data_IF_264332213661
#
_entry.id   IF_264332213661
#
_cell.length_a   1.000
_cell.length_b   1.000
_cell.length_c   1.000
_cell.angle_alpha   90.00
_cell.angle_beta   90.00
_cell.angle_gamma   90.00
#
_symmetry.space_group_name_H-M   'P 1'
#
loop_
_entity.id
_entity.type
_entity.pdbx_description
1 polymer ?
#
# COMPACT_ATOMS: atom_id res chain seq x y z
N UNK A 1 17.92 5.19 -24.75
CA UNK A 1 18.72 3.66 -24.71
C UNK A 1 20.37 4.46 -24.15
N UNK A 2 21.11 5.32 -24.26
CA UNK A 2 22.27 5.72 -23.92
C UNK A 2 22.52 6.25 -22.83
N UNK A 3 21.14 6.54 -21.97
CA UNK A 3 20.78 7.28 -20.28
C UNK A 3 21.22 6.43 -19.86
N UNK A 4 20.23 4.85 -20.59
CA UNK A 4 20.21 3.99 -19.22
C UNK A 4 21.40 3.26 -19.16
N UNK A 5 22.15 3.25 -20.36
CA UNK A 5 23.28 2.69 -20.03
C UNK A 5 24.56 3.17 -18.95
N UNK A 6 24.42 4.42 -19.79
CA UNK A 6 25.33 5.48 -18.72
C UNK A 6 25.15 5.56 -16.99
N UNK A 7 23.59 5.31 -17.25
CA UNK A 7 23.06 5.21 -15.73
C UNK A 7 23.79 3.52 -15.08
N UNK A 8 23.71 2.85 -15.45
CA UNK A 8 23.82 1.54 -15.09
C UNK A 8 25.55 0.84 -15.14
N UNK A 9 26.21 1.93 -15.57
CA UNK A 9 27.51 1.98 -16.36
C UNK A 9 28.15 2.88 -14.46
N UNK A 10 27.60 3.68 -14.70
CA UNK A 10 27.57 4.62 -13.20
C UNK A 10 27.28 4.02 -11.80
N UNK A 11 26.03 3.12 -11.87
CA UNK A 11 25.67 2.22 -10.72
C UNK A 11 26.82 1.21 -10.37
N UNK A 12 27.17 0.41 -11.33
CA UNK A 12 28.44 -0.54 -11.22
C UNK A 12 29.60 0.07 -10.66
N UNK A 13 29.67 1.02 -10.94
CA UNK A 13 31.35 1.34 -10.57
C UNK A 13 31.26 2.32 -8.36
N UNK A 14 29.80 2.04 -8.78
CA UNK A 14 29.70 2.40 -7.24
C UNK A 14 29.65 3.63 -6.32
N UNK A 15 29.39 4.60 -7.64
CA UNK A 15 29.29 6.02 -7.26
C UNK A 15 27.99 6.76 -6.74
N UNK A 16 27.97 6.76 -5.29
CA UNK A 16 26.98 6.84 -4.21
C UNK A 16 25.99 8.12 -5.17
N UNK A 17 27.07 9.33 -5.50
CA UNK A 17 26.51 10.71 -6.03
C UNK A 17 25.34 10.17 -7.12
N UNK A 18 25.34 9.57 -7.77
CA UNK A 18 24.67 8.96 -8.59
C UNK A 18 23.03 8.18 -8.48
N UNK A 19 23.40 7.74 -6.83
CA UNK A 19 22.32 7.50 -6.12
C UNK A 19 21.64 8.46 -5.61
N UNK A 20 21.79 9.29 -5.51
CA UNK A 20 21.26 11.14 -4.84
C UNK A 20 20.46 11.53 -5.92
N UNK A 21 21.02 11.61 -7.36
CA UNK A 21 20.11 12.06 -8.11
C UNK A 21 19.61 11.06 -8.97
N UNK A 22 18.04 11.96 -8.71
CA UNK A 22 16.70 11.32 -9.43
C UNK A 22 17.21 10.98 -10.97
N UNK A 23 17.65 9.81 -11.64
CA UNK A 23 17.79 9.67 -13.02
C UNK A 23 17.00 10.47 -13.63
N UNK A 24 16.84 11.82 -14.34
CA UNK A 24 16.11 12.82 -14.81
C UNK A 24 15.13 11.88 -16.19
N UNK A 25 15.79 10.51 -16.82
CA UNK A 25 14.97 10.32 -17.68
C UNK A 25 14.40 9.69 -17.02
N UNK A 26 13.83 8.99 -15.90
CA UNK A 26 12.64 8.16 -15.37
C UNK A 26 11.36 8.96 -15.52
N UNK A 27 11.39 10.09 -15.84
CA UNK A 27 10.19 10.63 -16.49
C UNK A 27 10.33 11.01 -17.36
N UNK A 28 10.85 10.33 -18.38
CA UNK A 28 10.69 10.48 -19.67
C UNK A 28 10.42 8.87 -20.25
N UNK A 29 10.55 7.93 -19.63
CA UNK A 29 9.93 6.51 -19.94
C UNK A 29 8.38 6.83 -20.45
N UNK A 30 8.35 6.03 -21.62
CA UNK A 30 6.46 5.76 -21.91
C UNK A 30 6.75 4.59 -22.13
N UNK A 31 5.65 3.79 -21.31
CA UNK A 31 5.24 2.45 -21.38
C UNK A 31 4.46 2.33 -22.27
N UNK A 32 4.78 1.50 -23.04
CA UNK A 32 3.92 0.62 -24.06
C UNK A 32 3.85 -0.61 -23.31
N UNK A 33 1.81 -1.02 -23.63
CA UNK A 33 1.43 -1.70 -23.42
C UNK A 33 1.30 -3.08 -24.74
N UNK A 34 1.71 -4.55 -24.80
CA UNK A 34 1.09 -5.25 -25.85
C UNK A 34 0.90 -6.31 -24.97
N UNK A 35 -0.51 -6.89 -25.90
CA UNK A 35 -1.00 -8.22 -25.49
C UNK A 35 -0.37 -9.63 -26.57
N UNK A 36 -0.34 -10.06 -25.89
CA UNK A 36 0.30 -11.68 -26.35
C UNK A 36 -0.50 -12.59 -25.42
N UNK A 37 -1.24 -13.76 -26.40
CA UNK A 37 -1.91 -15.08 -26.01
C UNK A 37 -0.24 -15.80 -25.09
N UNK A 38 -0.38 -16.28 -23.93
CA UNK A 38 0.98 -17.21 -23.56
C UNK A 38 0.37 -18.12 -22.79
N UNK A 39 0.62 -20.02 -23.03
CA UNK A 39 0.63 -20.25 -22.59
C UNK A 39 1.56 -20.76 -21.38
N UNK A 40 0.98 -20.94 -20.19
CA UNK A 40 0.72 -20.63 -19.04
C UNK A 40 1.19 -22.41 -18.35
N UNK A 41 0.86 -23.38 -19.37
CA UNK A 41 0.92 -24.88 -18.81
C UNK A 41 2.47 -25.48 -18.02
N UNK A 42 3.61 -24.97 -19.43
CA UNK A 42 4.83 -25.11 -18.94
C UNK A 42 5.58 -23.98 -17.38
N UNK A 43 4.41 -23.33 -17.33
CA UNK A 43 4.73 -22.42 -15.79
C UNK A 43 5.45 -23.05 -14.46
N UNK A 44 5.98 -22.34 -14.05
CA UNK A 44 6.14 -22.87 -12.05
C UNK A 44 4.65 -22.78 -11.95
N UNK A 45 4.15 -23.99 -11.08
CA UNK A 45 2.45 -23.79 -10.78
C UNK A 45 1.62 -23.42 -11.48
N UNK A 46 1.84 -23.75 -13.02
CA UNK A 46 1.02 -23.32 -13.87
C UNK A 46 -0.74 -24.14 -13.90
N UNK A 47 -0.53 -25.15 -13.21
CA UNK A 47 -2.38 -25.91 -13.32
C UNK A 47 -2.67 -24.98 -11.99
N UNK A 48 -2.26 -24.22 -10.86
CA UNK A 48 -2.31 -23.70 -9.57
C UNK A 48 -2.99 -22.38 -10.17
N UNK A 49 -1.92 -21.45 -11.23
CA UNK A 49 -2.46 -20.65 -11.34
C UNK A 49 -3.23 -20.86 -12.66
N UNK A 50 -3.81 -21.45 -13.08
CA UNK A 50 -5.09 -22.04 -14.70
C UNK A 50 -6.16 -22.15 -13.30
N UNK A 51 -6.14 -23.21 -12.46
CA UNK A 51 -7.51 -23.45 -11.54
C UNK A 51 -8.04 -22.16 -11.20
N UNK A 52 -6.94 -20.85 -10.60
CA UNK A 52 -7.04 -19.77 -9.79
C UNK A 52 -7.47 -18.54 -11.24
N UNK A 53 -7.27 -18.95 -12.04
CA UNK A 53 -8.09 -17.88 -13.31
C UNK A 53 -9.25 -18.09 -13.34
N UNK A 54 -9.64 -19.81 -13.58
CA UNK A 54 -10.84 -20.34 -14.15
C UNK A 54 -12.61 -19.65 -12.94
N UNK A 55 -11.68 -19.33 -11.77
CA UNK A 55 -12.54 -18.92 -11.29
C UNK A 55 -13.35 -17.49 -11.00
N UNK A 56 -11.94 -16.64 -11.70
CA UNK A 56 -12.23 -15.01 -11.83
C UNK A 56 -13.09 -14.72 -12.73
N UNK A 57 -13.20 -13.51 -13.17
CA UNK A 57 -14.08 -12.80 -14.21
C UNK A 57 -12.99 -12.76 -15.88
N UNK A 58 -13.72 -13.08 -16.75
CA UNK A 58 -13.02 -12.75 -17.75
C UNK A 58 -12.99 -10.99 -17.86
N UNK A 59 -11.93 -10.80 -19.12
CA UNK A 59 -11.59 -9.68 -19.26
C UNK A 59 -11.08 -8.65 -18.25
N UNK A 60 -10.82 -9.45 -17.40
CA UNK A 60 -10.25 -8.42 -15.64
C UNK A 60 -9.08 -8.23 -16.11
N UNK A 61 -7.85 -7.80 -16.02
CA UNK A 61 -6.33 -7.93 -15.74
C UNK A 61 -6.19 -8.21 -14.35
N UNK A 62 -5.26 -9.65 -14.18
CA UNK A 62 -5.14 -10.25 -12.73
C UNK A 62 -3.76 -10.06 -12.87
N UNK A 63 -3.21 -9.72 -11.61
CA UNK A 63 -1.32 -9.60 -11.53
C UNK A 63 -1.12 -11.16 -11.22
N UNK A 64 -0.43 -11.62 -11.68
CA UNK A 64 0.61 -13.09 -11.50
C UNK A 64 1.51 -12.98 -10.94
N UNK A 65 2.14 -12.47 -9.77
CA UNK A 65 3.41 -12.39 -9.07
C UNK A 65 4.47 -13.19 -9.04
N UNK A 66 5.05 -13.90 -10.11
CA UNK A 66 5.91 -14.87 -10.59
C UNK A 66 6.76 -14.73 -9.58
N UNK A 67 7.56 -13.47 -9.16
CA UNK A 67 8.74 -13.55 -8.19
C UNK A 67 8.10 -14.23 -6.95
N UNK A 68 7.17 -13.56 -6.27
CA UNK A 68 6.82 -13.95 -4.90
C UNK A 68 6.37 -15.38 -5.08
N UNK A 69 5.47 -16.00 -6.30
CA UNK A 69 5.55 -17.58 -6.26
C UNK A 69 7.05 -18.02 -5.56
N UNK A 70 8.04 -17.28 -7.03
CA UNK A 70 9.59 -18.13 -6.54
C UNK A 70 9.96 -17.92 -5.10
N UNK A 71 9.74 -17.34 -4.55
CA UNK A 71 10.55 -16.64 -3.19
C UNK A 71 9.38 -18.01 -2.00
N UNK A 72 8.22 -18.57 -2.26
CA UNK A 72 7.51 -19.48 -1.50
C UNK A 72 8.49 -20.70 -0.80
N UNK A 73 9.11 -21.09 -2.31
CA UNK A 73 10.24 -22.34 -2.09
C UNK A 73 11.23 -22.02 -0.97
N UNK A 74 11.99 -21.14 -1.66
CA UNK A 74 12.92 -20.48 -0.91
C UNK A 74 12.61 -19.90 0.94
N UNK A 75 11.56 -19.91 0.73
CA UNK A 75 11.32 -19.02 2.14
C UNK A 75 10.93 -20.68 2.89
N UNK A 76 10.18 -21.17 2.36
CA UNK A 76 10.30 -22.62 3.39
C UNK A 76 11.36 -23.39 3.28
N UNK A 77 12.66 -23.34 2.55
CA UNK A 77 13.50 -24.01 2.76
C UNK A 77 14.52 -23.41 3.86
N UNK A 78 14.61 -22.06 4.03
CA UNK A 78 14.97 -21.43 4.96
C UNK A 78 14.41 -21.77 6.38
N UNK A 79 13.35 -22.07 6.53
CA UNK A 79 12.59 -22.18 7.65
C UNK A 79 13.27 -23.07 8.89
N UNK A 80 13.82 -23.00 9.90
CA UNK A 80 13.92 -24.17 11.20
C UNK A 80 12.54 -24.83 11.21
N UNK A 81 12.61 -26.04 11.86
CA UNK A 81 11.67 -26.95 12.12
C UNK A 81 10.49 -26.40 13.31
N UNK A 82 11.13 -25.75 14.05
CA UNK A 82 10.30 -24.65 15.26
C UNK A 82 10.57 -23.51 14.86
N UNK A 83 9.77 -22.98 13.45
CA UNK A 83 9.80 -21.39 13.37
C UNK A 83 8.44 -21.41 13.30
N UNK A 84 8.43 -19.63 13.78
CA UNK A 84 6.70 -18.90 14.26
C UNK A 84 6.21 -18.81 12.35
N UNK A 85 6.70 -18.54 11.39
CA UNK A 85 6.15 -19.00 10.17
C UNK A 85 7.21 -17.82 9.42
N UNK A 86 6.43 -17.65 8.27
CA UNK A 86 6.97 -16.82 7.19
C UNK A 86 5.67 -15.43 6.97
N UNK A 87 5.62 -14.39 7.41
CA UNK A 87 4.69 -13.27 7.42
C UNK A 87 5.48 -12.20 5.90
N UNK A 88 4.44 -12.05 5.94
CA UNK A 88 4.25 -10.73 4.55
C UNK A 88 3.19 -9.81 4.28
N UNK A 89 4.06 -8.61 4.22
CA UNK A 89 2.89 -7.53 4.27
C UNK A 89 3.06 -6.88 2.59
N UNK A 90 1.90 -6.35 2.32
CA UNK A 90 1.59 -5.68 0.98
C UNK A 90 0.75 -4.89 0.62
N UNK A 91 0.44 -4.05 -0.81
CA UNK A 91 -0.65 -3.55 -1.16
C UNK A 91 -1.07 -5.11 -2.07
N UNK A 92 -2.28 -5.31 -1.59
CA UNK A 92 -3.11 -6.71 -2.71
C UNK A 92 -4.44 -7.14 -1.76
N UNK A 93 -4.82 -7.62 -3.09
CA UNK A 93 -6.17 -7.87 -2.64
C UNK A 93 -6.10 -9.24 -2.13
N UNK A 94 -7.08 -9.82 -0.70
CA UNK A 94 -6.99 -10.83 -0.11
C UNK A 94 -8.09 -11.95 -0.40
N UNK A 95 -9.13 -11.60 -1.48
CA UNK A 95 -10.09 -12.55 -1.96
C UNK A 95 -10.30 -12.38 -3.49
N UNK A 96 -10.71 -13.67 -4.30
CA UNK A 96 -11.54 -13.56 -5.23
C UNK A 96 -12.40 -12.27 -5.82
N UNK A 97 -13.20 -11.77 -4.76
CA UNK A 97 -14.41 -10.74 -4.48
C UNK A 97 -13.55 -9.86 -4.85
N UNK A 98 -12.73 -9.25 -4.14
CA UNK A 98 -11.67 -8.08 -4.55
C UNK A 98 -11.19 -8.11 -5.83
N UNK A 99 -10.16 -9.48 -6.30
CA UNK A 99 -10.03 -9.74 -7.59
C UNK A 99 -10.70 -9.30 -8.72
N UNK A 100 -11.86 -9.66 -8.77
CA UNK A 100 -12.99 -9.73 -9.32
C UNK A 100 -14.02 -7.86 -9.44
N UNK A 101 -12.98 -6.78 -8.71
CA UNK A 101 -14.32 -5.83 -8.59
C UNK A 101 -12.92 -4.87 -9.93
N UNK A 102 -13.53 -4.51 -11.00
CA UNK A 102 -13.54 -3.70 -12.15
C UNK A 102 -12.38 -2.29 -12.29
N UNK A 103 -12.81 -1.88 -11.14
CA UNK A 103 -12.11 -0.08 -10.26
C UNK A 103 -11.08 -0.58 -9.88
N UNK A 104 -10.67 -1.26 -9.59
CA UNK A 104 -9.47 -1.44 -8.58
C UNK A 104 -7.87 -1.52 -9.68
N UNK A 105 -7.47 -0.81 -9.63
CA UNK A 105 -5.86 -0.31 -9.92
C UNK A 105 -5.06 -1.39 -9.84
N UNK A 106 -5.03 -2.52 -10.37
CA UNK A 106 -4.41 -3.42 -10.96
C UNK A 106 -2.63 -3.34 -10.58
N UNK A 107 -2.48 -1.90 -11.32
CA UNK A 107 -1.14 -1.73 -11.69
C UNK A 107 -1.39 -0.29 -11.90
N UNK A 108 -0.33 0.34 -11.62
CA UNK A 108 0.15 2.01 -11.48
C UNK A 108 1.27 2.11 -11.62
N UNK A 109 1.63 3.51 -12.44
CA UNK A 109 2.59 3.99 -12.83
C UNK A 109 3.54 5.28 -11.44
N UNK A 110 4.14 4.61 -10.68
CA UNK A 110 4.74 5.59 -9.85
C UNK A 110 6.03 6.11 -9.70
N UNK A 111 6.23 7.48 -9.84
CA UNK A 111 7.20 7.90 -10.34
C UNK A 111 8.33 6.91 -11.59
N UNK A 112 7.61 6.77 -12.20
CA UNK A 112 8.35 6.04 -13.62
C UNK A 112 8.28 4.54 -13.66
N UNK A 113 7.90 4.04 -12.54
CA UNK A 113 8.20 2.67 -12.07
C UNK A 113 6.61 2.04 -12.34
N UNK A 114 6.40 0.98 -13.05
CA UNK A 114 5.18 0.06 -13.14
C UNK A 114 5.25 -0.79 -11.74
N UNK A 115 4.16 -0.56 -11.30
CA UNK A 115 3.68 -0.94 -9.91
C UNK A 115 2.58 -2.33 -10.23
N UNK A 116 2.35 -3.13 -10.04
CA UNK A 116 0.92 -4.37 -9.55
C UNK A 116 0.66 -4.00 -8.51
N UNK A 117 -0.20 -4.77 -8.07
CA UNK A 117 -0.70 -4.88 -6.50
C UNK A 117 -0.61 -6.93 -6.70
N UNK A 118 -0.19 -6.80 -5.32
CA UNK A 118 0.09 -8.36 -5.09
C UNK A 118 -1.48 -9.06 -5.06
N UNK A 119 -1.18 -10.58 -5.57
CA UNK A 119 -2.92 -11.33 -5.93
C UNK A 119 -2.33 -12.39 -4.25
N UNK A 120 -2.72 -11.77 -3.04
CA UNK A 120 -2.74 -12.82 -1.82
C UNK A 120 -3.46 -14.03 -2.50
N UNK A 121 -4.44 -14.23 -2.86
CA UNK A 121 -5.21 -15.60 -3.03
C UNK A 121 -4.58 -16.61 -3.88
N UNK A 122 -3.67 -16.27 -5.31
CA UNK A 122 -2.86 -17.15 -5.66
C UNK A 122 -1.81 -17.70 -4.99
N UNK A 123 -0.97 -16.20 -4.11
CA UNK A 123 0.42 -16.90 -3.09
C UNK A 123 -0.43 -17.92 -2.70
N UNK A 124 -1.06 -17.24 -1.64
CA UNK A 124 -1.85 -18.84 -0.78
C UNK A 124 -2.08 -19.87 -0.75
N UNK A 125 -2.54 -19.91 -2.87
CA UNK A 125 -2.83 -21.28 -3.23
C UNK A 125 -1.56 -22.01 -3.11
N UNK A 126 -0.81 -21.12 -4.10
CA UNK A 126 1.08 -22.17 -4.32
C UNK A 126 1.61 -22.17 -3.25
N UNK A 127 1.24 -20.86 -2.64
CA UNK A 127 1.96 -21.54 -0.95
C UNK A 127 1.44 -22.99 -0.14
N UNK A 128 -0.06 -23.38 -0.43
CA UNK A 128 -0.46 -24.46 -0.18
C UNK A 128 0.47 -25.53 -0.67
N UNK A 129 0.36 -25.85 -2.19
CA UNK A 129 1.03 -26.48 -3.36
C UNK A 129 2.29 -26.72 -2.69
N UNK A 130 3.51 -25.77 -2.52
CA UNK A 130 4.67 -25.72 -1.94
C UNK A 130 4.91 -26.80 -0.05
N UNK A 131 3.29 -26.65 0.25
CA UNK A 131 4.01 -27.41 1.48
C UNK A 131 3.47 -26.89 2.57
N UNK A 132 2.83 -25.23 2.72
CA UNK A 132 2.87 -24.90 3.90
C UNK A 132 1.49 -25.39 4.58
N UNK A 133 1.32 -26.09 5.93
CA UNK A 133 0.36 -26.35 6.63
C UNK A 133 -0.77 -25.16 6.69
N UNK A 134 -0.60 -24.50 7.24
CA UNK A 134 -1.41 -22.91 7.38
C UNK A 134 -0.84 -21.74 6.75
N UNK A 135 -1.93 -21.50 6.22
CA UNK A 135 -1.95 -20.34 5.20
C UNK A 135 -3.07 -19.27 5.61
N UNK A 136 -2.74 -18.18 6.13
CA UNK A 136 -3.61 -17.24 6.84
C UNK A 136 -3.52 -16.18 5.68
N UNK A 137 -4.80 -15.36 5.84
CA UNK A 137 -4.39 -14.01 4.34
C UNK A 137 -5.62 -13.16 6.09
N UNK A 138 -5.62 -11.86 6.01
CA UNK A 138 -6.39 -10.51 6.30
C UNK A 138 -5.85 -9.42 6.30
N UNK A 139 -6.64 -8.63 6.58
CA UNK A 139 -6.30 -7.19 5.94
C UNK A 139 -5.05 -6.83 7.19
N UNK A 140 -4.14 -5.76 7.16
CA UNK A 140 -3.22 -5.84 7.99
C UNK A 140 -3.78 -4.80 9.47
N UNK A 141 -4.66 -4.02 9.27
CA UNK A 141 -5.38 -3.64 10.06
C UNK A 141 -5.83 -4.37 11.27
N UNK A 142 -6.30 -5.65 10.66
CA UNK A 142 -7.38 -6.59 11.56
C UNK A 142 -5.95 -6.97 12.22
N UNK A 143 -4.67 -7.55 11.93
CA UNK A 143 -3.75 -7.94 12.49
C UNK A 143 -3.06 -7.16 13.45
N UNK A 144 -2.83 -5.85 13.30
CA UNK A 144 -2.52 -4.76 14.19
C UNK A 144 -3.86 -4.73 15.85
N UNK A 145 -5.01 -4.32 14.94
CA UNK A 145 -6.13 -4.19 15.90
C UNK A 145 -5.51 -5.45 17.04
N UNK A 146 -5.71 -6.70 16.27
CA UNK A 146 -5.89 -7.98 17.30
C UNK A 146 -4.77 -8.22 18.14
N UNK A 147 -3.57 -7.59 18.16
CA UNK A 147 -2.12 -6.80 19.50
C UNK A 147 -3.11 -5.83 19.72
N UNK A 148 -3.35 -5.09 19.72
CA UNK A 148 -4.37 -3.83 20.44
C UNK A 148 -5.22 -4.00 21.22
N UNK A 149 -5.99 -5.39 20.84
CA UNK A 149 -7.08 -5.70 21.45
C UNK A 149 -8.20 -4.67 21.28
N UNK A 150 -7.80 -3.87 20.09
CA UNK A 150 -9.05 -2.84 19.68
C UNK A 150 -9.11 -2.92 18.31
N UNK A 151 -10.27 -2.29 17.48
CA UNK A 151 -10.03 -2.11 15.80
C UNK A 151 -9.62 -0.53 15.74
N UNK A 152 -8.70 -1.12 14.58
CA UNK A 152 -7.86 0.18 13.69
C UNK A 152 -8.16 0.33 12.94
N UNK A 153 -7.78 1.17 12.01
CA UNK A 153 -7.84 1.81 10.65
C UNK A 153 -6.50 2.77 10.56
N UNK A 154 -6.02 2.64 9.08
CA UNK A 154 -4.76 3.58 9.16
C UNK A 154 -5.44 4.63 8.44
N UNK A 155 -4.29 5.77 8.47
CA UNK A 155 -5.15 7.06 7.79
C UNK A 155 -5.55 7.67 7.04
N UNK A 156 -5.24 6.39 6.35
CA UNK A 156 -5.86 6.64 4.23
C UNK A 156 -6.73 6.39 4.56
N UNK A 157 -7.45 5.25 5.20
CA UNK A 157 -8.80 4.56 5.21
C UNK A 157 -9.70 5.40 5.79
N UNK A 158 -8.88 6.29 6.87
CA UNK A 158 -9.99 7.52 7.52
C UNK A 158 -9.85 8.46 6.86
N UNK A 159 -9.52 9.14 5.95
CA UNK A 159 -9.60 10.37 5.19
C UNK A 159 -10.30 9.88 3.65
N UNK A 160 -10.60 9.12 3.33
CA UNK A 160 -11.18 8.17 2.08
C UNK A 160 -12.86 8.10 3.07
N UNK A 161 -13.20 8.04 4.23
CA UNK A 161 -14.30 8.37 4.32
C UNK A 161 -14.77 9.48 4.51
N UNK A 162 -13.92 10.95 4.40
CA UNK A 162 -14.30 12.31 4.11
C UNK A 162 -15.53 12.38 3.10
N UNK A 163 -16.72 12.96 2.90
CA UNK A 163 -17.88 13.07 2.51
C UNK A 163 -17.43 13.60 1.43
N UNK A 164 -16.35 14.16 0.85
CA UNK A 164 -15.78 15.21 -0.22
C UNK A 164 -14.91 14.91 -1.05
N UNK A 165 -14.17 13.76 -0.55
CA UNK A 165 -12.84 13.42 -1.00
C UNK A 165 -12.81 12.55 -2.50
N UNK A 166 -14.13 12.09 -3.22
CA UNK A 166 -13.59 12.27 -4.29
C UNK A 166 -14.41 13.27 -5.27
N UNK A 167 -14.51 14.82 -4.91
CA UNK A 167 -14.69 15.48 -5.39
C UNK A 167 -13.27 16.54 -5.12
N UNK A 168 -12.41 16.13 -4.39
CA UNK A 168 -11.02 17.17 -4.08
C UNK A 168 -10.04 16.97 -5.35
N UNK A 169 -9.87 17.91 -5.65
CA UNK A 169 -7.84 18.42 -5.96
C UNK A 169 -7.00 17.79 -4.89
N UNK A 170 -6.32 16.68 -5.82
CA UNK A 170 -4.97 15.92 -5.32
C UNK A 170 -4.48 16.52 -4.04
N UNK A 171 -3.92 17.61 -4.31
CA UNK A 171 -2.91 18.39 -3.36
C UNK A 171 -4.35 18.75 -2.20
N UNK A 172 -5.66 19.11 -2.34
CA UNK A 172 -6.22 19.32 -1.49
C UNK A 172 -6.69 18.04 -0.54
N UNK A 173 -6.80 17.01 -0.94
CA UNK A 173 -6.70 15.31 -0.38
C UNK A 173 -5.43 15.11 0.55
N UNK A 174 -4.52 15.88 -0.32
CA UNK A 174 -2.75 15.90 0.29
C UNK A 174 -3.29 16.86 1.74
N UNK A 175 -3.51 18.00 1.96
CA UNK A 175 -4.18 18.86 3.52
C UNK A 175 -4.72 18.34 3.79
N UNK A 176 -5.57 17.95 3.79
CA UNK A 176 -7.22 17.10 4.18
C UNK A 176 -5.95 16.16 5.03
N UNK A 177 -5.16 15.14 4.42
CA UNK A 177 -4.61 13.96 4.83
C UNK A 177 -3.45 14.98 6.36
N UNK A 178 -2.75 15.66 6.16
CA UNK A 178 -1.84 16.22 6.77
C UNK A 178 -2.73 17.06 7.72
N UNK A 179 -4.00 17.88 7.76
CA UNK A 179 -4.67 18.17 8.91
C UNK A 179 -5.51 16.99 9.61
N UNK A 180 -6.17 15.92 9.29
CA UNK A 180 -6.42 15.11 9.94
C UNK A 180 -5.22 14.17 11.04
N UNK A 181 -3.97 13.63 10.53
CA UNK A 181 -2.89 13.62 10.95
C UNK A 181 -2.68 14.36 12.56
N UNK A 182 -2.94 16.04 12.12
CA UNK A 182 -2.95 16.79 13.03
C UNK A 182 -3.90 16.84 14.34
N UNK A 183 -4.92 16.65 13.88
CA UNK A 183 -6.05 16.46 14.41
C UNK A 183 -6.44 15.26 15.24
N UNK A 184 -5.91 14.71 14.99
CA UNK A 184 -5.55 13.26 15.62
C UNK A 184 -4.99 13.41 16.91
N UNK A 185 -3.39 13.28 16.42
CA UNK A 185 -1.86 14.10 17.44
C UNK A 185 -2.23 14.62 18.13
N UNK A 186 -2.61 16.07 17.95
CA UNK A 186 -3.06 17.55 18.95
C UNK A 186 -2.11 17.70 19.93
N UNK A 187 -2.31 16.46 21.21
CA UNK A 187 -1.79 16.09 22.29
C UNK A 187 -0.37 14.93 22.06
N UNK A 188 -0.37 14.53 21.01
CA UNK A 188 0.66 13.62 21.20
C UNK A 188 2.00 14.29 20.56
N UNK A 189 3.15 13.70 21.49
CA UNK A 189 4.13 13.79 21.54
C UNK A 189 5.18 12.43 21.80
N UNK A 190 6.23 12.33 20.59
CA UNK A 190 7.10 11.56 20.18
C UNK A 190 8.54 11.45 20.94
N UNK A 191 8.82 10.63 21.65
CA UNK A 191 10.34 10.69 22.08
C UNK A 191 11.29 10.58 20.75
N UNK A 192 11.01 9.89 19.53
CA UNK A 192 11.48 10.28 18.39
C UNK A 192 11.82 11.42 17.48
N UNK A 193 11.85 12.41 17.12
CA UNK A 193 11.95 13.35 16.30
C UNK A 193 12.56 13.28 14.96
N UNK A 194 11.51 12.71 14.15
CA UNK A 194 12.24 12.63 12.56
C UNK A 194 11.57 13.69 12.21
N UNK A 195 12.45 14.32 10.69
CA UNK A 195 11.57 15.04 9.73
C UNK A 195 10.39 14.18 8.79
N UNK A 196 10.08 14.71 8.99
CA UNK A 196 8.77 13.87 7.75
C UNK A 196 8.90 14.54 6.78
N UNK A 197 9.04 13.60 5.50
CA UNK A 197 9.15 14.19 4.57
C UNK A 197 8.05 14.32 3.44
N UNK A 198 7.48 14.96 3.09
CA UNK A 198 6.03 15.03 2.65
C UNK A 198 6.30 16.45 1.27
N UNK A 199 7.10 15.75 0.11
CA UNK A 199 6.93 16.51 -1.22
C UNK A 199 5.59 16.87 -1.38
N UNK A 200 5.07 17.94 -2.11
CA UNK A 200 4.03 18.22 -2.78
C UNK A 200 3.83 18.26 -4.24
N UNK A 201 2.61 17.22 -4.44
CA UNK A 201 2.10 16.35 -6.17
C UNK A 201 3.09 17.37 -7.08
N UNK A 202 3.26 17.20 -8.01
CA UNK A 202 3.70 18.04 -9.17
C UNK A 202 2.28 18.94 -9.50
N UNK A 203 2.48 20.00 -10.05
CA UNK A 203 1.16 20.46 -10.61
C UNK A 203 0.50 21.35 -9.46
N UNK A 204 0.91 21.29 -8.08
CA UNK A 204 0.45 21.91 -6.68
C UNK A 204 0.50 23.48 -6.60
N UNK A 205 -0.91 24.43 -6.40
CA UNK A 205 -0.60 25.39 -6.54
C UNK A 205 0.28 26.01 -5.62
N UNK A 206 0.97 27.19 -5.52
CA UNK A 206 1.71 27.63 -4.48
C UNK A 206 1.39 27.66 -3.09
N UNK A 207 0.16 28.19 -2.84
CA UNK A 207 -0.54 28.41 -1.76
C UNK A 207 -0.40 27.01 -0.92
N UNK A 208 -1.21 25.97 -1.37
CA UNK A 208 -1.09 24.54 -1.21
C UNK A 208 0.17 24.11 -0.76
N UNK A 209 1.29 24.08 -1.48
CA UNK A 209 2.62 23.89 -1.16
C UNK A 209 2.77 24.48 -0.32
N UNK A 210 3.11 26.04 -0.34
CA UNK A 210 3.28 26.30 1.50
C UNK A 210 2.58 25.75 2.58
N UNK A 211 1.28 25.66 2.39
CA UNK A 211 0.77 24.72 3.82
C UNK A 211 0.55 23.39 4.00
N UNK A 212 1.14 22.72 3.27
CA UNK A 212 1.65 21.21 3.20
C UNK A 212 2.72 21.42 4.13
N UNK A 213 3.85 22.24 3.07
CA UNK A 213 5.39 22.09 4.13
C UNK A 213 5.38 22.36 5.14
N UNK A 214 4.51 23.39 5.86
CA UNK A 214 3.86 24.32 7.00
C UNK A 214 3.80 22.77 8.72
N UNK A 215 2.39 22.32 7.29
CA UNK A 215 1.72 20.95 7.99
C UNK A 215 3.11 19.77 8.50
N UNK A 216 3.48 19.88 7.34
CA UNK A 216 5.02 18.60 7.38
C UNK A 216 5.45 18.53 8.85
N UNK A 217 6.02 19.99 8.43
CA UNK A 217 6.67 20.85 9.72
C UNK A 217 6.43 20.29 11.31
N UNK A 218 4.84 21.27 11.17
CA UNK A 218 4.42 21.10 12.52
C UNK A 218 4.38 19.64 12.96
N UNK A 219 3.44 18.41 12.15
CA UNK A 219 3.65 17.19 12.07
C UNK A 219 5.36 16.40 12.42
N UNK A 220 6.28 17.03 11.60
CA UNK A 220 7.57 16.57 12.69
C UNK A 220 7.99 16.65 13.66
N UNK A 221 7.71 18.26 14.18
CA UNK A 221 8.12 18.15 16.06
C UNK A 221 6.46 17.43 16.61
N UNK A 222 5.86 16.82 16.14
CA UNK A 222 4.82 16.49 17.49
C UNK A 222 5.52 14.72 16.84
N UNK A 223 6.45 14.41 16.18
CA UNK A 223 6.86 12.85 15.78
C UNK A 223 5.59 12.14 15.07
N UNK A 224 5.23 12.45 14.81
CA UNK A 224 3.93 11.66 13.67
C UNK A 224 4.72 11.23 12.39
N UNK A 225 4.82 10.06 12.18
CA UNK A 225 6.22 9.90 11.20
C UNK A 225 5.51 9.22 9.97
N UNK A 226 4.15 9.09 9.40
CA UNK A 226 3.32 8.01 8.43
C UNK A 226 2.01 8.19 8.38
N UNK A 227 1.74 8.47 6.96
CA UNK A 227 0.47 8.48 6.68
C UNK A 227 -0.44 7.04 6.37
N UNK A 228 0.57 6.10 6.85
CA UNK A 228 0.01 4.35 6.72
C UNK A 228 0.00 4.46 8.21
N UNK A 229 -0.17 5.10 9.19
CA UNK A 229 0.26 5.25 10.95
C UNK A 229 -1.50 4.49 11.13
N UNK A 230 -1.52 3.43 12.20
CA UNK A 230 -2.49 2.17 12.69
C UNK A 230 -3.73 3.58 13.64
N UNK A 231 -4.72 3.98 13.59
CA UNK A 231 -5.58 4.62 14.19
C UNK A 231 -6.56 3.68 15.22
N UNK A 232 -6.75 4.20 16.53
CA UNK A 232 -7.57 3.70 16.99
C UNK A 232 -8.77 4.21 17.22
N UNK A 233 -10.02 2.84 17.25
CA UNK A 233 -11.88 3.98 17.90
C UNK A 233 -11.13 4.75 18.67
N UNK A 234 -10.68 4.68 19.47
CA UNK A 234 -10.85 5.68 21.13
C UNK A 234 -10.06 7.03 20.29
N UNK A 235 -8.64 6.61 19.89
CA UNK A 235 -8.00 7.80 19.13
C UNK A 235 -8.88 8.36 17.89
N UNK A 236 -10.06 7.92 17.39
CA UNK A 236 -10.89 8.92 16.71
C UNK A 236 -11.78 9.48 17.56
N UNK A 237 -12.32 8.92 18.15
CA UNK A 237 -13.58 9.61 19.22
C UNK A 237 -13.36 10.43 20.49
N UNK A 238 -11.80 10.61 20.82
CA UNK A 238 -10.84 11.48 21.31
C UNK A 238 -10.71 12.93 19.97
N UNK A 239 -10.64 12.60 19.45
CA UNK A 239 -10.41 13.28 17.70
C UNK A 239 -11.36 13.79 17.78
N UNK A 240 -12.87 13.94 17.85
CA UNK A 240 -14.44 13.09 17.05
C UNK A 240 -14.42 15.20 16.57
N UNK A 241 -14.18 15.74 18.06
CA UNK A 241 -14.61 17.22 17.90
C UNK A 241 -13.86 18.36 16.37
N UNK A 242 -12.36 17.62 16.80
CA UNK A 242 -11.27 18.35 15.87
C UNK A 242 -11.73 17.73 14.35
N UNK A 243 -12.14 16.66 13.98
CA UNK A 243 -12.29 15.72 13.14
C UNK A 243 -13.67 16.44 12.23
N UNK A 244 -14.54 16.98 12.94
CA UNK A 244 -15.62 16.84 12.59
C UNK A 244 -15.61 18.68 11.78
N UNK A 245 -14.60 19.70 12.67
CA UNK A 245 -14.23 20.93 11.99
C UNK A 245 -13.68 20.80 10.75
N UNK A 246 -13.00 19.90 10.48
CA UNK A 246 -12.33 19.63 8.97
C UNK A 246 -13.11 19.24 8.38
N UNK A 247 -14.63 18.85 8.67
CA UNK A 247 -15.46 18.57 7.66
C UNK A 247 -16.08 17.25 7.24
N UNK A 248 -16.00 16.23 8.35
CA UNK A 248 -15.66 14.85 8.82
C UNK A 248 -17.16 14.98 9.11
N UNK A 249 -18.22 13.39 8.63
CA UNK A 249 -19.41 13.77 8.87
C UNK A 249 -19.64 12.40 10.41
N UNK A 250 -20.39 12.91 11.48
CA UNK A 250 -20.90 12.18 12.86
C UNK A 250 -20.92 10.85 12.38
N UNK A 251 -21.76 10.25 11.63
CA UNK A 251 -22.21 9.38 10.84
C UNK A 251 -21.12 8.41 10.13
N UNK A 252 -20.13 8.80 9.75
CA UNK A 252 -19.23 8.44 8.89
C UNK A 252 -18.03 8.00 10.14
N UNK A 253 -17.88 9.18 10.81
CA UNK A 253 -16.75 8.67 12.03
C UNK A 253 -17.19 7.38 12.64
N UNK A 254 -18.59 7.73 13.32
CA UNK A 254 -19.07 6.48 14.15
C UNK A 254 -18.64 5.49 13.33
N UNK A 255 -18.99 4.69 12.33
CA UNK A 255 -19.26 3.81 11.58
C UNK A 255 -17.93 3.68 10.78
N UNK A 256 -17.02 4.09 10.82
CA UNK A 256 -15.47 4.38 9.76
C UNK A 256 -15.14 2.89 10.59
N UNK A 257 -14.90 1.99 11.44
CA UNK A 257 -14.38 0.85 11.76
C UNK A 257 -14.73 -0.47 11.45
N UNK A 258 -16.86 -0.05 10.89
CA UNK A 258 -17.59 -1.56 10.71
C UNK A 258 -17.30 -1.38 9.50
N UNK A 259 -16.63 -1.48 8.57
CA UNK A 259 -16.24 -1.58 6.92
C UNK A 259 -15.59 -2.98 7.13
N UNK A 260 -15.92 -3.85 6.32
CA UNK A 260 -15.74 -4.68 5.71
C UNK A 260 -14.45 -4.93 4.83
N UNK A 261 -14.62 -3.83 4.40
CA UNK A 261 -13.79 -3.70 2.84
C UNK A 261 -13.12 -2.29 2.85
N UNK A 262 -12.10 -2.13 3.02
CA UNK A 262 -11.11 -0.84 3.27
C UNK A 262 -11.03 -0.85 1.83
N UNK A 263 -11.03 1.38 1.60
CA UNK A 263 -10.47 1.67 0.15
C UNK A 263 -9.15 1.06 -0.31
N UNK A 264 -8.33 0.96 0.54
CA UNK A 264 -7.17 0.82 0.08
C UNK A 264 -6.74 -0.66 1.20
N UNK A 265 -6.66 -1.92 0.12
CA UNK A 265 -5.92 -3.20 0.77
C UNK A 265 -4.57 -3.49 0.93
N UNK A 266 -4.59 -3.34 2.23
CA UNK A 266 -3.25 -3.46 3.00
C UNK A 266 -3.22 -5.11 3.25
N UNK A 267 -2.94 -6.11 2.33
CA UNK A 267 -2.93 -6.78 3.13
C UNK A 267 -1.40 -7.86 3.96
N UNK A 268 -2.03 -8.70 4.73
CA UNK A 268 -0.90 -9.54 5.42
C UNK A 268 -1.09 -11.41 5.24
N UNK A 269 -0.15 -11.76 4.74
CA UNK A 269 -0.05 -13.10 4.86
C UNK A 269 0.96 -13.73 5.80
N UNK A 270 0.56 -15.07 6.78
CA UNK A 270 1.37 -15.89 7.45
C UNK A 270 0.70 -16.75 6.58
N UNK A 271 2.22 -17.90 6.54
CA UNK A 271 2.77 -19.08 6.15
C UNK A 271 3.61 -20.11 7.31
N UNK A 272 2.70 -21.10 7.58
CA UNK A 272 3.65 -22.12 8.60
C UNK A 272 3.12 -23.58 8.03
#
# INVERSE_FOLDING_TARGET
NGAWETFVEHFTEKNLDVLKSKPPFLEQIVWERSFQRTDISDWPYGEVIQQHLQRLKDEIPIPINTGALQTLERAKSMLAENHLGYSAFDYGMLSDRELNVPDRPYYKLYGGQYTSMVNFPLIAEVARAVGFAEVQLEHQHDFVGRHLSEKVLSALELVQIHPKISRMEPWDADLLMLQTLQALNATYRSPYTSKMDYPALPGTPKKQRKQIAELAKNLSATGVPDTVAYITASEVADASGRLKKLGYGERDLKHAFDRNDPPIAFGHMTLR
#
